data_IF_060633365686
#
_entry.id   IF_060633365686
#
_cell.length_a   1.000
_cell.length_b   1.000
_cell.length_c   1.000
_cell.angle_alpha   90.00
_cell.angle_beta   90.00
_cell.angle_gamma   90.00
#
_symmetry.space_group_name_H-M   'P 1'
#
loop_
_entity.id
_entity.type
_entity.pdbx_description
1 polymer ?
#
# COMPACT_ATOMS: atom_id res chain seq x y z
N UNK A 1 0.55 26.55 -10.24
CA UNK A 1 0.53 27.13 -11.37
C UNK A 1 2.05 27.24 -12.04
N UNK A 2 1.34 26.63 -13.55
CA UNK A 2 2.39 26.26 -14.44
C UNK A 2 1.96 27.45 -15.27
N UNK A 3 3.31 28.20 -15.76
CA UNK A 3 3.91 29.18 -16.32
C UNK A 3 4.31 28.83 -17.83
N UNK A 4 3.45 29.20 -18.84
CA UNK A 4 4.38 29.08 -20.28
C UNK A 4 4.06 27.50 -20.95
N UNK A 5 3.23 26.67 -19.99
CA UNK A 5 2.44 25.13 -20.48
C UNK A 5 1.30 25.57 -20.04
N UNK A 6 0.00 25.66 -20.83
CA UNK A 6 -1.21 25.48 -20.06
C UNK A 6 -1.69 23.97 -20.50
N UNK A 7 -1.29 23.35 -21.19
CA UNK A 7 -1.75 21.95 -21.20
C UNK A 7 -1.41 21.27 -19.95
N UNK A 8 0.19 21.08 -19.65
CA UNK A 8 0.36 20.70 -18.18
C UNK A 8 -0.50 21.33 -17.14
N UNK A 9 -0.69 22.54 -17.16
CA UNK A 9 -1.19 22.98 -16.58
C UNK A 9 -2.60 22.17 -16.27
N UNK A 10 -3.44 22.41 -17.47
CA UNK A 10 -4.50 21.49 -17.37
C UNK A 10 -4.39 19.91 -16.82
N UNK A 11 -3.97 19.16 -17.09
CA UNK A 11 -3.61 17.72 -17.24
C UNK A 11 -3.29 17.98 -15.84
N UNK A 12 -2.17 18.42 -15.06
CA UNK A 12 -2.35 18.55 -13.61
C UNK A 12 -3.53 18.38 -13.14
N UNK A 13 -4.09 19.73 -13.51
CA UNK A 13 -5.52 19.87 -12.81
C UNK A 13 -6.18 18.85 -12.82
N UNK A 14 -6.56 18.27 -13.84
CA UNK A 14 -7.71 17.05 -14.19
C UNK A 14 -6.64 16.20 -13.48
N UNK A 15 -5.58 15.86 -13.15
CA UNK A 15 -5.12 14.43 -12.71
C UNK A 15 -5.45 14.59 -10.98
N UNK A 16 -5.13 15.74 -10.17
CA UNK A 16 -5.64 16.40 -8.75
C UNK A 16 -7.33 16.09 -8.97
N UNK A 17 -8.37 16.59 -9.77
CA UNK A 17 -9.20 16.17 -10.04
C UNK A 17 -9.33 14.87 -9.84
N UNK A 18 -9.20 13.97 -10.46
CA UNK A 18 -9.43 12.31 -10.41
C UNK A 18 -9.04 11.90 -9.58
N UNK A 19 -7.93 12.25 -8.86
CA UNK A 19 -7.46 11.62 -6.97
C UNK A 19 -8.73 12.22 -6.24
N UNK A 20 -9.00 12.96 -6.48
CA UNK A 20 -10.20 13.27 -5.31
C UNK A 20 -11.29 13.32 -5.56
N UNK A 21 -11.85 12.80 -6.44
CA UNK A 21 -13.05 12.03 -6.79
C UNK A 21 -12.97 10.79 -6.52
N UNK A 22 -11.92 10.26 -6.79
CA UNK A 22 -12.12 8.97 -6.17
C UNK A 22 -11.87 8.55 -4.90
N UNK A 23 -11.22 8.74 -4.00
CA UNK A 23 -11.30 8.86 -2.74
C UNK A 23 -11.56 9.94 -1.86
N UNK A 24 -12.50 9.69 -0.65
CA UNK A 24 -12.88 11.01 0.13
C UNK A 24 -12.33 11.08 1.24
N UNK A 25 -12.06 9.52 2.25
CA UNK A 25 -11.42 9.15 3.00
C UNK A 25 -12.16 9.09 3.74
N UNK A 26 -13.47 9.20 4.17
CA UNK A 26 -14.51 8.89 5.05
C UNK A 26 -14.32 7.38 5.59
N UNK A 27 -14.14 6.49 4.88
CA UNK A 27 -14.63 4.91 5.20
C UNK A 27 -13.41 4.56 5.24
N UNK A 28 -12.69 3.99 6.47
CA UNK A 28 -11.42 3.46 6.41
C UNK A 28 -11.23 2.04 5.54
N UNK A 29 -12.62 1.35 5.41
CA UNK A 29 -12.64 0.32 4.76
C UNK A 29 -12.30 -0.02 3.11
N UNK A 30 -12.42 1.53 2.29
CA UNK A 30 -12.31 2.00 1.24
C UNK A 30 -10.90 2.31 0.49
N UNK A 31 -10.45 2.02 -0.36
CA UNK A 31 -9.04 1.80 -0.68
C UNK A 31 -9.20 2.65 -2.61
N UNK A 32 -8.15 2.38 -3.03
CA UNK A 32 -8.11 3.13 -4.50
C UNK A 32 -7.52 2.11 -5.30
N UNK A 33 -8.60 1.67 -6.45
CA UNK A 33 -7.92 1.15 -7.60
C UNK A 33 -7.20 1.75 -8.41
N UNK A 34 -6.23 1.07 -9.59
CA UNK A 34 -5.23 1.98 -10.16
C UNK A 34 -5.78 2.36 -11.48
N UNK A 35 -6.79 2.86 -11.59
CA UNK A 35 -7.80 3.87 -12.76
C UNK A 35 -8.82 4.31 -11.71
N UNK A 36 -8.67 4.47 -11.11
CA UNK A 36 -9.78 5.45 -9.83
C UNK A 36 -11.42 4.79 -10.85
N UNK A 37 -12.41 5.90 -11.01
CA UNK A 37 -13.07 6.17 -11.85
C UNK A 37 -12.64 6.01 -13.53
N UNK A 38 -11.54 6.41 -13.81
CA UNK A 38 -11.27 6.37 -15.86
C UNK A 38 -11.69 5.23 -16.51
N UNK A 39 -11.90 3.88 -15.91
CA UNK A 39 -12.09 2.82 -16.52
C UNK A 39 -11.93 1.61 -15.80
N UNK A 40 -12.69 0.32 -16.20
CA UNK A 40 -12.96 -0.93 -15.82
C UNK A 40 -11.33 -1.90 -15.31
N UNK A 41 -10.43 -1.58 -16.74
CA UNK A 41 -9.48 -2.50 -16.35
C UNK A 41 -8.99 -2.32 -14.93
N UNK A 42 -8.39 -3.84 -14.14
CA UNK A 42 -8.28 -3.97 -13.32
C UNK A 42 -8.98 -4.33 -11.79
N UNK A 43 -11.09 -4.11 -12.41
CA UNK A 43 -11.87 -4.44 -11.82
C UNK A 43 -12.16 -3.58 -10.80
N UNK A 44 -11.76 -2.57 -10.51
CA UNK A 44 -11.73 -1.68 -9.26
C UNK A 44 -11.21 -2.13 -8.17
N UNK A 45 -10.51 -3.18 -8.75
CA UNK A 45 -9.80 -3.89 -6.87
C UNK A 45 -8.20 -2.66 -6.70
N UNK A 46 -7.98 -2.75 -5.20
CA UNK A 46 -6.85 -3.01 -4.72
C UNK A 46 -5.60 -3.06 -5.14
N UNK A 47 -4.83 -2.36 -5.47
CA UNK A 47 -3.33 -2.60 -5.71
C UNK A 47 -2.43 -2.02 -4.82
N UNK A 48 -1.26 -2.87 -4.79
CA UNK A 48 0.48 -2.17 -3.90
C UNK A 48 0.60 -0.76 -4.21
N UNK A 49 0.27 -0.19 -5.23
CA UNK A 49 0.61 1.43 -5.51
C UNK A 49 0.17 1.97 -4.94
N UNK A 50 -1.20 2.17 -4.87
CA UNK A 50 -2.11 3.17 -3.48
C UNK A 50 -1.03 3.51 -2.64
N UNK A 51 -0.53 2.37 -1.48
CA UNK A 51 0.51 3.29 -1.06
C UNK A 51 1.85 3.69 -1.35
N UNK A 52 2.26 3.60 -2.29
CA UNK A 52 3.60 4.45 -3.32
C UNK A 52 3.14 5.57 -3.64
N UNK A 53 1.75 5.98 -4.01
CA UNK A 53 1.56 7.28 -4.84
C UNK A 53 0.52 7.83 -4.61
N UNK A 54 -0.63 7.48 -4.13
CA UNK A 54 -1.55 7.73 -3.56
C UNK A 54 -1.81 8.60 -2.18
N UNK A 55 -0.94 7.34 -1.11
CA UNK A 55 -0.31 8.46 0.59
C UNK A 55 0.20 9.59 0.59
N UNK A 56 1.17 9.39 -0.25
CA UNK A 56 2.18 10.47 -0.45
C UNK A 56 1.18 12.02 -0.64
N UNK A 57 0.26 11.88 -1.89
CA UNK A 57 -0.48 13.00 -2.38
C UNK A 57 -1.45 13.41 -1.02
N UNK A 58 -2.60 12.30 -0.78
CA UNK A 58 -3.27 12.79 0.41
C UNK A 58 -2.71 13.24 1.45
N UNK A 59 -1.78 12.95 1.88
CA UNK A 59 -0.59 13.54 3.02
C UNK A 59 -0.63 14.86 3.00
N UNK A 60 0.27 15.38 1.66
CA UNK A 60 0.29 16.64 1.18
C UNK A 60 -0.91 17.96 1.08
N UNK A 61 -1.81 17.02 0.52
CA UNK A 61 -2.76 18.51 0.23
C UNK A 61 -4.01 17.75 0.11
N UNK A 62 -4.04 17.16 1.64
CA UNK A 62 -5.28 17.11 2.65
C UNK A 62 -5.26 16.87 4.02
N UNK A 63 -6.46 16.70 4.65
CA UNK A 63 -6.71 16.21 6.33
C UNK A 63 -6.12 15.02 6.52
N UNK A 64 -4.51 15.35 7.51
CA UNK A 64 -4.12 13.95 7.81
C UNK A 64 -4.70 12.27 8.23
N UNK A 65 -5.76 12.50 8.28
CA UNK A 65 -7.10 11.73 8.88
C UNK A 65 -7.62 10.65 7.13
N UNK A 66 -7.48 11.60 6.19
CA UNK A 66 -7.88 10.61 4.91
C UNK A 66 -6.49 9.54 4.29
N UNK A 67 -5.30 10.21 4.52
CA UNK A 67 -4.04 9.62 4.11
C UNK A 67 -4.14 7.78 5.15
N UNK A 68 -4.26 8.69 6.86
CA UNK A 68 -4.73 7.43 7.70
C UNK A 68 -5.74 6.50 7.22
N UNK A 69 -6.81 6.76 6.78
CA UNK A 69 -7.81 5.69 6.40
C UNK A 69 -7.31 5.12 5.43
N UNK A 70 -6.37 5.15 4.23
CA UNK A 70 -5.89 4.75 3.16
C UNK A 70 -4.98 3.58 4.15
N UNK A 71 -4.15 3.98 5.46
CA UNK A 71 -3.50 2.55 5.70
C UNK A 71 -4.18 1.87 6.98
N UNK A 72 -5.39 3.04 7.03
CA UNK A 72 -6.08 1.79 8.23
C UNK A 72 -6.47 0.50 7.28
N UNK A 73 -6.98 0.76 5.92
CA UNK A 73 -7.68 -0.20 4.93
C UNK A 73 -6.52 -1.47 5.22
N UNK A 74 -5.09 -1.65 5.24
CA UNK A 74 -4.08 -2.21 4.86
C UNK A 74 -3.84 -2.60 6.41
N UNK A 75 -4.31 -1.79 7.60
CA UNK A 75 -4.26 -2.67 8.59
C UNK A 75 -5.55 -3.54 9.14
N UNK A 76 -6.47 -3.21 8.30
CA UNK A 76 -7.68 -4.43 8.74
C UNK A 76 -7.75 -5.53 8.33
N UNK A 77 -6.69 -5.82 7.27
CA UNK A 77 -6.40 -6.75 6.55
C UNK A 77 -5.13 -7.37 7.21
N UNK A 78 -4.71 -7.07 7.66
CA UNK A 78 -3.43 -7.89 8.64
C UNK A 78 -3.93 -9.45 8.97
N UNK A 79 -4.80 -9.96 9.79
CA UNK A 79 -5.21 -10.96 10.00
C UNK A 79 -5.10 -12.47 8.46
N UNK A 80 -5.51 -10.98 7.44
CA UNK A 80 -5.76 -12.19 6.24
C UNK A 80 -4.25 -11.99 5.74
N UNK A 81 -3.42 -11.39 5.48
CA UNK A 81 -2.23 -11.20 4.87
C UNK A 81 -1.40 -11.90 5.83
N UNK A 82 -1.27 -11.96 7.09
CA UNK A 82 -1.06 -13.33 7.91
C UNK A 82 -1.28 -15.28 7.35
N UNK A 83 -3.08 -14.92 7.21
CA UNK A 83 -3.31 -16.33 6.38
C UNK A 83 -2.68 -16.03 4.82
N UNK A 84 -2.34 -15.35 4.45
CA UNK A 84 -1.76 -15.46 3.15
C UNK A 84 -0.42 -16.05 3.28
N UNK A 85 0.62 -15.72 4.07
CA UNK A 85 1.74 -16.01 4.25
C UNK A 85 1.77 -17.17 5.04
N UNK A 86 0.70 -17.91 5.66
CA UNK A 86 0.85 -19.16 6.53
C UNK A 86 0.50 -20.43 5.05
N UNK A 87 -0.31 -19.79 4.21
CA UNK A 87 -0.98 -20.73 2.83
C UNK A 87 0.54 -20.52 2.18
N UNK A 88 1.68 -19.94 2.22
CA UNK A 88 2.89 -20.19 1.56
C UNK A 88 4.20 -20.79 1.91
N UNK A 89 3.81 -20.99 3.53
CA UNK A 89 4.66 -22.08 4.34
C UNK A 89 5.50 -20.98 5.18
N UNK A 90 5.05 -19.41 5.38
CA UNK A 90 5.77 -18.65 6.47
C UNK A 90 4.47 -18.94 7.75
N UNK A 91 5.38 -18.53 8.75
CA UNK A 91 4.60 -18.98 9.94
C UNK A 91 4.95 -17.48 10.45
N UNK A 92 4.89 -18.09 12.57
CA UNK A 92 5.34 -16.80 13.36
C UNK A 92 4.65 -15.61 13.17
N UNK A 93 3.13 -15.07 12.51
CA UNK A 93 2.44 -14.25 12.28
C UNK A 93 3.48 -13.78 11.28
N UNK A 94 4.53 -14.30 10.38
CA UNK A 94 4.56 -13.23 8.78
C UNK A 94 3.32 -13.04 8.71
N UNK A 95 3.48 -11.89 7.53
CA UNK A 95 2.18 -11.70 6.72
C UNK A 95 2.93 -11.21 5.50
N UNK A 96 2.28 -11.55 4.25
CA UNK A 96 2.23 -11.06 3.05
C UNK A 96 0.79 -10.42 2.27
N UNK A 97 0.77 -9.26 2.39
CA UNK A 97 -0.25 -8.44 1.96
C UNK A 97 -0.39 -9.33 0.30
N UNK A 98 -1.69 -8.96 0.01
CA UNK A 98 -2.00 -9.37 -1.47
C UNK A 98 -1.66 -8.27 -2.50
N UNK A 99 -1.26 -8.74 -3.68
CA UNK A 99 -1.09 -7.73 -4.83
C UNK A 99 -2.42 -7.11 -5.08
N UNK A 100 -3.43 -7.95 -5.17
CA UNK A 100 -4.53 -7.49 -5.88
C UNK A 100 -5.74 -7.95 -4.78
N UNK A 101 -6.56 -6.97 -3.96
CA UNK A 101 -7.59 -7.27 -3.42
C UNK A 101 -8.60 -6.24 -3.73
N UNK A 102 -9.77 -7.11 -3.00
CA UNK A 102 -10.81 -6.27 -2.53
C UNK A 102 -11.09 -5.90 -0.92
N UNK A 103 -10.61 -7.21 -0.45
CA UNK A 103 -11.30 -7.28 1.10
C UNK A 103 -10.09 -7.89 2.18
N UNK A 104 -8.88 -8.09 1.33
CA UNK A 104 -7.88 -8.76 2.00
C UNK A 104 -7.29 -10.24 1.54
N UNK A 105 -7.79 -10.68 1.26
CA UNK A 105 -7.52 -12.01 0.07
C UNK A 105 -6.94 -11.54 -1.25
N UNK A 106 -6.00 -12.50 -1.72
CA UNK A 106 -5.95 -12.41 -3.16
C UNK A 106 -6.10 -12.77 -3.79
N UNK A 107 -7.00 -11.56 -4.89
CA UNK A 107 -8.08 -11.78 -5.85
C UNK A 107 -7.74 -12.22 -7.15
N UNK A 108 -6.05 -12.49 -7.53
CA UNK A 108 -5.55 -12.51 -8.81
C UNK A 108 -5.25 -14.07 -9.11
N UNK A 109 -6.28 -14.33 -9.99
CA UNK A 109 -6.07 -15.95 -10.18
C UNK A 109 -5.12 -16.78 -10.80
N UNK A 110 -4.10 -15.64 -12.34
CA UNK A 110 -3.79 -16.14 -13.07
C UNK A 110 -1.99 -15.77 -13.47
N UNK A 111 -2.20 -14.85 -12.61
CA UNK A 111 -0.61 -14.58 -12.95
C UNK A 111 0.54 -14.69 -11.74
N UNK A 112 1.65 -16.09 -12.05
CA UNK A 112 2.21 -16.71 -11.07
C UNK A 112 3.41 -15.07 -10.65
N UNK A 113 3.22 -14.07 -11.09
CA UNK A 113 4.13 -12.63 -10.59
C UNK A 113 3.38 -12.29 -9.31
N UNK A 114 1.73 -12.22 -8.91
CA UNK A 114 1.75 -11.96 -7.32
C UNK A 114 2.82 -12.66 -6.27
N UNK A 115 3.07 -13.99 -6.39
CA UNK A 115 3.94 -14.73 -5.95
C UNK A 115 5.75 -14.04 -5.89
N UNK A 116 5.72 -13.56 -6.80
CA UNK A 116 7.52 -13.34 -6.91
C UNK A 116 7.11 -11.85 -6.61
N UNK A 117 6.42 -10.74 -6.73
CA UNK A 117 5.88 -9.54 -6.77
C UNK A 117 6.31 -8.91 -4.50
N UNK A 118 6.96 -9.50 -4.18
CA UNK A 118 7.09 -9.59 -2.70
C UNK A 118 7.17 -8.35 -1.97
N UNK A 119 7.52 -6.83 -3.07
CA UNK A 119 8.47 -5.98 -2.80
C UNK A 119 6.80 -5.13 -2.08
N UNK A 120 5.68 -5.60 -2.57
CA UNK A 120 4.44 -4.98 -2.00
C UNK A 120 4.13 -4.37 -0.93
N UNK A 121 5.19 -5.66 -0.15
CA UNK A 121 4.94 -5.52 1.73
C UNK A 121 5.50 -4.13 1.88
N UNK A 122 6.80 -3.94 1.20
CA UNK A 122 7.78 -2.66 1.46
C UNK A 122 7.21 -1.80 1.02
N UNK A 123 5.80 -1.42 0.17
CA UNK A 123 4.98 -0.42 0.18
C UNK A 123 4.51 0.35 0.94
N UNK A 124 4.00 -0.48 1.62
CA UNK A 124 2.73 -0.59 3.14
C UNK A 124 3.86 0.36 4.20
N UNK A 125 4.93 -0.41 4.17
CA UNK A 125 5.87 0.05 5.43
C UNK A 125 6.08 1.30 5.39
N UNK A 126 6.80 1.71 3.82
CA UNK A 126 6.98 3.18 2.91
C UNK A 126 6.25 4.33 3.57
N UNK A 127 4.12 3.48 3.35
CA UNK A 127 3.88 4.55 3.66
C UNK A 127 3.01 4.84 5.27
N UNK A 128 3.52 4.39 5.42
CA UNK A 128 3.78 4.01 7.52
C UNK A 128 4.81 5.09 7.54
N UNK A 129 5.87 4.94 7.39
CA UNK A 129 7.26 5.80 7.83
C UNK A 129 6.84 6.83 6.80
N UNK A 130 6.31 7.37 5.76
CA UNK A 130 5.81 8.59 5.20
C UNK A 130 5.34 9.09 6.05
N UNK A 131 3.91 8.52 6.68
CA UNK A 131 2.92 9.10 7.71
C UNK A 131 3.85 9.88 8.69
N UNK A 132 4.05 8.97 8.94
CA UNK A 132 5.21 9.70 10.25
C UNK A 132 6.18 11.06 10.22
N UNK A 133 6.92 10.62 9.51
CA UNK A 133 7.83 11.88 8.81
C UNK A 133 6.90 12.94 8.34
N UNK A 134 6.01 12.89 7.12
CA UNK A 134 5.27 14.02 6.96
C UNK A 134 4.41 14.81 8.05
N UNK A 135 4.19 14.28 9.34
CA UNK A 135 2.92 14.08 10.68
C UNK A 135 3.92 14.83 11.44
N UNK A 136 4.67 14.61 11.72
CA UNK A 136 5.81 14.87 13.03
C UNK A 136 5.70 13.86 14.04
N UNK A 137 4.51 12.89 13.48
CA UNK A 137 4.17 12.08 15.33
C UNK A 137 4.22 10.80 14.76
N UNK A 138 4.51 9.56 15.76
CA UNK A 138 4.47 8.36 15.87
C UNK A 138 2.94 7.63 16.30
N UNK A 139 1.94 8.82 16.69
CA UNK A 139 0.83 7.85 16.59
C UNK A 139 0.42 6.98 16.37
N UNK A 140 0.31 7.24 14.56
CA UNK A 140 -0.51 6.08 13.89
C UNK A 140 0.66 4.72 13.98
N UNK A 141 1.61 4.65 13.78
CA UNK A 141 3.18 3.31 14.49
C UNK A 141 2.62 2.78 16.03
N UNK A 142 2.76 3.95 16.79
CA UNK A 142 2.36 3.32 17.78
C UNK A 142 0.91 2.46 18.02
N UNK A 143 -0.33 2.48 17.52
CA UNK A 143 -1.52 2.10 18.04
C UNK A 143 -1.39 1.42 16.53
N UNK A 144 -1.02 1.05 15.56
CA UNK A 144 -1.56 0.05 14.68
C UNK A 144 -0.69 -0.14 13.10
N UNK A 145 0.47 1.07 13.00
CA UNK A 145 1.75 0.60 12.31
C UNK A 145 2.66 -0.46 12.62
N UNK A 146 2.93 -0.28 14.01
CA UNK A 146 3.88 -1.16 14.79
C UNK A 146 3.90 -2.45 14.11
N UNK A 147 2.50 -3.05 14.20
CA UNK A 147 1.95 -4.46 14.32
C UNK A 147 2.00 -4.93 12.74
N UNK A 148 1.71 -4.10 11.97
CA UNK A 148 1.91 -4.42 10.27
C UNK A 148 3.26 -4.37 10.01
N UNK A 149 4.26 -3.42 10.39
CA UNK A 149 5.75 -3.71 10.36
C UNK A 149 6.17 -4.85 10.44
N UNK A 150 6.05 -5.34 11.92
CA UNK A 150 6.85 -6.55 12.72
C UNK A 150 6.15 -7.37 12.03
N UNK A 151 4.98 -7.84 11.18
CA UNK A 151 4.13 -8.90 10.44
C UNK A 151 5.10 -8.87 9.55
N UNK A 152 5.56 -7.85 8.74
CA UNK A 152 5.81 -7.73 7.49
C UNK A 152 7.28 -8.33 7.77
N UNK A 153 8.01 -7.77 8.81
CA UNK A 153 9.26 -8.24 9.07
C UNK A 153 9.88 -9.22 9.02
N UNK A 154 8.45 -9.62 9.63
CA UNK A 154 8.74 -11.63 10.34
C UNK A 154 8.63 -12.27 8.94
N UNK A 155 8.10 -12.12 8.06
CA UNK A 155 7.99 -12.47 6.29
C UNK A 155 9.32 -12.31 5.77
N UNK A 156 10.08 -11.01 6.22
CA UNK A 156 11.19 -11.02 5.41
C UNK A 156 12.39 -11.76 5.81
N UNK A 157 12.24 -11.94 7.19
CA UNK A 157 13.20 -12.83 8.05
C UNK A 157 13.10 -14.65 7.44
N UNK A 158 12.05 -14.64 7.18
CA UNK A 158 11.92 -15.88 6.78
C UNK A 158 12.32 -16.48 5.43
N UNK A 159 12.40 -15.03 4.80
CA UNK A 159 12.31 -15.22 2.70
C UNK A 159 13.73 -15.38 2.43
N UNK A 160 14.57 -14.52 3.24
CA UNK A 160 15.64 -13.82 3.00
C UNK A 160 16.86 -15.00 3.12
N UNK A 161 17.59 -15.57 2.64
CA UNK A 161 18.77 -16.41 3.20
C UNK A 161 20.40 -15.55 2.96
N UNK A 162 21.26 -15.95 3.60
CA UNK A 162 22.48 -15.38 3.46
C UNK A 162 23.05 -16.13 2.47
N UNK A 163 23.82 -15.72 1.69
CA UNK A 163 24.58 -16.18 0.13
C UNK A 163 26.40 -15.60 0.68
N UNK A 164 26.35 -17.04 0.95
CA UNK A 164 28.18 -16.93 1.30
C UNK A 164 29.04 -16.47 -0.20
N UNK A 165 28.73 -16.19 -1.18
CA UNK A 165 29.39 -16.24 -1.93
C UNK A 165 29.56 -14.47 -2.30
N UNK A 166 28.21 -14.47 -2.10
CA UNK A 166 27.62 -12.83 -2.24
C UNK A 166 28.27 -11.90 -1.41
N UNK A 167 28.49 -12.80 -0.04
CA UNK A 167 28.71 -12.06 1.71
C UNK A 167 27.61 -10.76 1.77
N UNK A 168 26.19 -11.62 1.48
CA UNK A 168 24.83 -10.69 1.72
C UNK A 168 24.03 -11.62 1.97
N UNK A 169 22.56 -11.03 2.38
CA UNK A 169 21.67 -11.45 2.07
C UNK A 169 20.65 -11.61 0.46
N UNK A 170 19.83 -12.37 0.56
CA UNK A 170 19.31 -12.46 -1.50
C UNK A 170 18.33 -13.50 -0.67
#
# INVERSE_FOLDING_TARGET
IIEGDPEAQQGIRYNIFQLYQTYRGDDPRLNIGPKGFTGEKYGGNTYWNTELCCVPFFLLSTPKKIAENLLMYRYKQLPKAIENARKLGFDNGAALFPQVTSNGEECHSEWEITFEEIHRNNMIVYAILQHSTLTGTLDYIARYGLEVMIAISRFWSQRVSFSQPKQQYV
#
